data_IF_666108299760
#
_entry.id   IF_666108299760
#
_cell.length_a   1.000
_cell.length_b   1.000
_cell.length_c   1.000
_cell.angle_alpha   90.00
_cell.angle_beta   90.00
_cell.angle_gamma   90.00
#
_symmetry.space_group_name_H-M   'P 1'
#
loop_
_entity.id
_entity.type
_entity.pdbx_description
1 polymer ?
#
# COMPACT_ATOMS: atom_id res chain seq x y z
N UNK A 1 35.61 9.93 1.18
CA UNK A 1 34.87 10.72 0.48
C UNK A 1 33.47 11.36 1.49
N UNK A 2 33.64 12.46 1.65
CA UNK A 2 32.66 13.41 1.69
C UNK A 2 31.14 13.32 0.27
N UNK A 3 30.48 12.44 0.55
CA UNK A 3 29.49 12.44 -0.34
C UNK A 3 28.62 12.99 0.40
N UNK A 4 27.59 13.84 -0.16
CA UNK A 4 26.66 14.76 0.21
C UNK A 4 25.59 13.81 0.52
N UNK A 5 25.04 14.15 1.80
CA UNK A 5 23.31 13.54 1.92
C UNK A 5 22.35 14.19 1.47
N UNK A 6 21.48 13.73 0.64
CA UNK A 6 20.19 13.95 -0.25
C UNK A 6 19.07 13.47 0.05
N UNK A 7 19.63 12.51 -0.05
CA UNK A 7 17.89 11.17 0.78
C UNK A 7 17.51 11.46 2.07
N UNK A 8 16.07 11.37 2.30
CA UNK A 8 16.27 10.89 3.19
C UNK A 8 14.97 10.09 3.46
N UNK A 9 14.74 9.37 4.58
CA UNK A 9 13.97 8.53 5.19
C UNK A 9 13.48 8.21 6.28
N UNK A 10 11.91 8.44 6.65
CA UNK A 10 11.17 8.38 7.93
C UNK A 10 10.19 7.13 8.02
N UNK A 11 10.17 6.51 9.30
CA UNK A 11 9.36 5.45 9.81
C UNK A 11 7.96 6.15 10.81
N UNK A 12 7.12 5.78 10.50
CA UNK A 12 6.00 6.24 11.00
C UNK A 12 5.82 4.70 12.01
N UNK A 13 5.45 5.40 13.78
CA UNK A 13 5.65 4.81 14.62
C UNK A 13 4.44 4.50 15.34
N UNK A 14 3.06 5.16 15.24
CA UNK A 14 2.20 5.30 16.29
C UNK A 14 0.55 6.00 15.65
N UNK A 15 -0.22 5.92 16.10
CA UNK A 15 -1.86 6.40 15.61
C UNK A 15 -1.91 7.99 16.44
N UNK A 16 -0.90 8.85 15.55
CA UNK A 16 -1.42 10.31 16.64
C UNK A 16 -1.79 11.37 15.01
N UNK A 17 -2.54 12.39 15.66
CA UNK A 17 -2.62 12.86 14.41
C UNK A 17 -1.74 13.51 13.29
N UNK A 18 -0.43 13.55 14.01
CA UNK A 18 0.58 14.41 12.95
C UNK A 18 1.01 12.96 11.85
N UNK A 19 0.90 11.91 11.92
CA UNK A 19 1.07 10.58 11.58
C UNK A 19 0.22 10.58 10.33
N UNK A 20 -1.12 10.95 11.09
CA UNK A 20 -2.39 10.83 10.24
C UNK A 20 -2.53 12.20 9.38
N UNK A 21 -1.66 13.10 9.93
CA UNK A 21 -1.69 14.33 8.79
C UNK A 21 -3.00 15.53 9.31
N UNK A 22 -3.70 14.86 9.94
CA UNK A 22 -4.73 16.12 10.98
C UNK A 22 -3.84 17.02 11.50
N UNK A 23 -3.02 16.98 12.32
CA UNK A 23 -1.62 17.92 12.52
C UNK A 23 -0.35 18.06 12.49
N UNK A 24 0.09 19.17 12.56
CA UNK A 24 1.24 19.31 12.70
C UNK A 24 1.91 19.05 13.91
N UNK A 25 3.26 18.65 13.35
CA UNK A 25 4.19 17.76 14.75
C UNK A 25 4.71 19.75 14.80
N UNK A 26 5.34 19.34 16.12
CA UNK A 26 6.19 20.65 16.56
C UNK A 26 7.39 20.32 15.38
N UNK A 27 7.94 21.43 14.93
CA UNK A 27 9.31 21.55 14.21
C UNK A 27 10.73 21.54 15.20
N UNK A 28 11.27 20.45 15.34
CA UNK A 28 12.60 19.92 16.17
C UNK A 28 13.76 19.40 15.45
N UNK A 29 14.63 20.02 14.73
CA UNK A 29 15.83 19.41 14.30
C UNK A 29 16.50 18.72 15.46
N UNK A 30 16.76 19.08 16.11
CA UNK A 30 17.55 18.29 17.48
C UNK A 30 16.93 17.50 18.08
N UNK A 31 15.53 16.43 17.70
CA UNK A 31 15.16 15.16 18.15
C UNK A 31 15.54 14.78 17.13
N UNK A 32 15.50 13.18 17.81
CA UNK A 32 15.85 12.24 16.62
C UNK A 32 14.67 11.53 16.20
N UNK A 33 13.77 12.15 16.34
CA UNK A 33 12.30 11.76 15.82
C UNK A 33 11.47 12.93 16.24
N UNK A 34 10.31 13.52 14.85
CA UNK A 34 9.82 14.20 14.75
C UNK A 34 8.33 13.97 14.85
N UNK A 35 7.26 14.30 16.38
CA UNK A 35 6.40 13.52 16.52
C UNK A 35 6.44 11.78 16.46
N UNK A 36 5.29 11.50 15.67
CA UNK A 36 5.34 9.91 14.92
C UNK A 36 6.16 9.53 14.10
N UNK A 37 6.87 10.38 13.57
CA UNK A 37 8.22 10.39 12.39
C UNK A 37 9.21 10.26 13.14
N UNK A 38 10.06 8.94 12.83
CA UNK A 38 11.43 8.48 12.95
C UNK A 38 12.51 8.47 11.91
N UNK A 39 13.28 8.71 11.91
CA UNK A 39 14.56 9.35 11.14
C UNK A 39 14.99 7.45 11.17
N UNK A 40 15.21 7.61 9.95
CA UNK A 40 15.88 5.76 9.30
C UNK A 40 17.44 6.24 8.17
N UNK A 41 17.14 7.16 7.67
CA UNK A 41 18.00 7.73 6.88
C UNK A 41 18.21 9.45 6.81
N UNK A 42 19.39 9.83 6.78
CA UNK A 42 20.40 9.37 7.46
C UNK A 42 20.65 8.64 8.51
N UNK A 43 21.36 7.89 8.91
CA UNK A 43 22.01 7.21 10.54
C UNK A 43 22.29 8.90 10.63
N UNK A 44 21.59 8.64 12.07
CA UNK A 44 21.69 9.78 12.97
C UNK A 44 23.38 10.07 13.48
N UNK A 45 24.03 9.38 13.71
CA UNK A 45 25.48 9.43 13.95
C UNK A 45 26.09 9.94 12.84
N UNK A 46 25.98 10.41 11.46
CA UNK A 46 26.42 10.63 10.24
C UNK A 46 25.93 12.06 10.12
N UNK A 47 24.20 12.51 10.43
CA UNK A 47 24.13 13.54 10.29
C UNK A 47 22.93 13.78 11.31
N UNK A 48 23.52 14.36 12.15
CA UNK A 48 22.78 14.87 13.37
C UNK A 48 22.73 16.86 13.62
N UNK A 49 22.45 17.96 13.54
CA UNK A 49 21.02 17.63 13.78
C UNK A 49 20.04 17.13 12.40
N UNK A 50 18.89 16.43 12.52
CA UNK A 50 18.07 16.23 11.74
C UNK A 50 17.54 17.14 10.36
N UNK A 51 17.07 16.74 9.43
CA UNK A 51 16.40 17.70 8.50
C UNK A 51 15.04 17.54 8.09
N UNK A 52 14.14 17.78 9.26
CA UNK A 52 12.64 17.22 8.64
C UNK A 52 11.89 18.42 8.08
N UNK A 53 12.78 19.46 7.33
CA UNK A 53 11.75 20.29 6.48
C UNK A 53 10.81 20.19 5.36
N UNK A 54 11.30 18.78 5.05
CA UNK A 54 10.66 18.22 3.05
C UNK A 54 9.15 17.68 4.02
N UNK A 55 9.57 16.35 5.09
CA UNK A 55 8.36 16.15 5.90
C UNK A 55 7.10 16.64 6.60
N UNK A 56 7.96 18.11 7.16
CA UNK A 56 6.85 18.61 7.91
C UNK A 56 6.12 19.59 6.68
N UNK A 57 6.90 20.41 6.01
CA UNK A 57 6.35 21.15 4.79
C UNK A 57 4.88 20.21 4.07
N UNK A 58 5.27 18.98 4.19
CA UNK A 58 4.41 18.05 3.20
C UNK A 58 2.80 17.88 4.16
N UNK A 59 3.39 17.88 5.47
CA UNK A 59 2.59 17.32 6.64
C UNK A 59 1.45 18.67 6.79
N UNK A 60 2.29 19.66 7.05
CA UNK A 60 1.91 21.81 7.02
C UNK A 60 0.62 21.16 5.60
N UNK A 61 1.09 21.26 4.77
CA UNK A 61 -0.09 21.58 3.28
C UNK A 61 -1.03 20.40 3.68
N UNK A 62 -0.40 19.47 4.01
CA UNK A 62 -2.20 18.59 4.17
C UNK A 62 -2.86 19.05 5.18
N UNK A 63 -2.58 19.69 6.80
CA UNK A 63 -3.22 19.73 7.46
C UNK A 63 -3.72 21.08 7.46
N UNK A 64 -3.05 21.94 6.81
CA UNK A 64 -3.74 23.66 7.25
C UNK A 64 -3.82 23.74 6.29
N UNK A 65 -4.01 23.66 5.15
CA UNK A 65 -4.16 24.30 3.59
C UNK A 65 -5.58 23.94 2.98
N UNK A 66 -6.23 25.24 2.67
CA UNK A 66 -7.48 24.88 2.16
C UNK A 66 -7.55 23.87 0.69
N UNK A 67 -8.38 23.53 -0.04
CA UNK A 67 -8.20 22.79 -0.98
C UNK A 67 -8.06 23.24 -2.02
N UNK A 68 -7.80 24.72 -2.90
CA UNK A 68 -7.33 25.16 -3.71
C UNK A 68 -6.02 25.33 -3.93
N UNK A 69 -5.59 25.51 -2.25
CA UNK A 69 -4.03 25.55 -2.21
C UNK A 69 -3.57 23.92 -2.25
N UNK A 70 -4.13 23.07 -1.60
CA UNK A 70 -3.66 22.36 -1.62
C UNK A 70 -3.36 21.17 -3.03
N UNK A 71 -4.70 21.34 -3.84
CA UNK A 71 -4.65 20.83 -5.04
C UNK A 71 -3.60 21.54 -5.80
N UNK A 72 -3.36 22.87 -5.84
CA UNK A 72 -2.13 23.41 -6.67
C UNK A 72 -0.84 22.57 -5.92
N UNK A 73 -0.50 22.57 -5.08
CA UNK A 73 0.63 22.06 -4.57
C UNK A 73 1.13 20.55 -4.44
N UNK A 74 -0.19 19.80 -4.38
CA UNK A 74 0.24 18.85 -3.30
C UNK A 74 1.05 17.60 -4.29
N UNK A 75 1.33 17.83 -5.73
CA UNK A 75 1.64 17.11 -6.77
C UNK A 75 3.44 17.46 -6.82
N UNK A 76 3.62 18.72 -5.75
CA UNK A 76 5.14 19.25 -5.55
C UNK A 76 5.82 18.39 -4.43
N UNK A 77 4.95 18.25 -3.68
CA UNK A 77 4.95 17.09 -2.00
C UNK A 77 5.03 15.70 -2.35
N UNK A 78 4.13 15.12 -2.85
CA UNK A 78 4.08 13.58 -3.39
C UNK A 78 4.05 13.15 -4.58
N UNK A 79 3.91 11.89 -4.47
CA UNK A 79 4.30 11.47 -6.07
C UNK A 79 2.99 10.55 -6.10
N UNK A 80 2.06 11.22 -6.93
CA UNK A 80 0.58 11.33 -6.62
C UNK A 80 0.44 9.92 -7.74
N UNK A 81 1.14 9.33 -8.74
CA UNK A 81 1.26 8.05 -9.22
C UNK A 81 1.46 6.88 -8.33
N UNK A 82 2.21 6.88 -7.19
CA UNK A 82 2.56 6.29 -6.17
C UNK A 82 1.61 5.67 -5.53
N UNK A 83 0.91 7.48 -4.97
CA UNK A 83 -0.17 7.52 -4.04
C UNK A 83 -1.04 6.14 -4.66
N UNK A 84 -1.57 7.35 -5.94
CA UNK A 84 -2.56 6.11 -6.77
C UNK A 84 -2.48 4.72 -6.65
N UNK A 85 -1.58 4.09 -6.48
CA UNK A 85 -1.02 2.01 -6.25
C UNK A 85 -1.03 1.94 -5.02
N UNK A 86 -0.83 2.81 -4.34
CA UNK A 86 -1.03 2.98 -2.56
C UNK A 86 -2.69 2.72 -1.76
N UNK A 87 -2.98 3.67 -2.89
CA UNK A 87 -4.80 3.38 -2.20
C UNK A 87 -5.28 2.20 -2.39
N UNK A 88 -5.00 1.24 -4.04
CA UNK A 88 -5.06 0.53 -4.15
C UNK A 88 -5.04 -1.11 -3.55
N UNK A 89 -3.45 -1.04 -3.82
CA UNK A 89 -3.32 -1.66 -2.92
C UNK A 89 -3.85 -1.77 -1.40
N UNK A 90 -3.89 -0.98 -0.97
CA UNK A 90 -4.61 -0.81 1.03
C UNK A 90 -6.12 -1.24 0.95
N UNK A 91 -6.77 -1.12 -0.79
CA UNK A 91 -8.08 -1.57 -0.47
C UNK A 91 -7.97 -3.47 -0.89
N UNK A 92 -6.92 -3.72 -1.84
CA UNK A 92 -7.05 -5.27 -2.40
C UNK A 92 -6.57 -5.88 -1.43
N UNK A 93 -5.83 -5.63 -0.76
CA UNK A 93 -4.96 -6.50 0.57
C UNK A 93 -5.94 -5.97 1.90
N UNK A 94 -6.81 -5.06 1.99
CA UNK A 94 -7.41 -4.61 3.45
C UNK A 94 -6.00 -4.07 4.30
N UNK A 95 -5.07 -3.15 3.78
CA UNK A 95 -4.16 -2.96 4.69
C UNK A 95 -4.60 -2.04 5.65
N UNK A 96 -5.29 -2.68 6.85
CA UNK A 96 -6.34 -1.56 7.73
C UNK A 96 -5.14 -0.71 8.86
N UNK A 97 -4.03 -1.45 9.41
CA UNK A 97 -3.02 -1.04 9.93
C UNK A 97 -1.94 -0.17 9.42
N UNK A 98 -2.20 0.28 7.83
CA UNK A 98 -0.90 0.74 6.77
C UNK A 98 -1.66 2.14 7.10
N UNK A 99 -2.53 2.83 7.02
CA UNK A 99 -3.15 4.12 6.66
C UNK A 99 -3.01 5.16 7.66
N UNK A 100 -1.35 5.93 7.74
CA UNK A 100 -1.08 6.33 8.82
C UNK A 100 0.49 5.85 9.27
N UNK A 101 0.21 4.83 10.05
CA UNK A 101 1.07 4.05 10.54
C UNK A 101 1.51 2.92 9.79
N UNK A 102 2.51 2.25 10.29
CA UNK A 102 3.49 1.48 9.53
C UNK A 102 3.49 1.45 7.79
N UNK A 103 4.45 2.95 7.73
CA UNK A 103 4.39 3.07 6.52
C UNK A 103 6.15 3.66 6.69
N UNK A 104 6.49 3.77 5.76
CA UNK A 104 7.76 4.67 5.40
C UNK A 104 7.74 5.52 4.05
N UNK A 105 7.67 7.33 4.67
CA UNK A 105 8.01 8.40 3.76
C UNK A 105 9.68 8.09 3.64
N UNK A 106 9.66 8.80 2.14
CA UNK A 106 11.25 8.86 1.41
C UNK A 106 11.26 9.82 0.31
N UNK A 107 12.34 10.73 0.81
CA UNK A 107 12.99 11.70 -0.87
C UNK A 107 14.23 11.41 -0.94
N UNK A 108 14.23 11.06 -2.28
CA UNK A 108 14.90 10.33 -2.71
C UNK A 108 16.50 11.52 -2.99
N UNK A 109 16.21 12.48 -3.71
CA UNK A 109 17.20 13.82 -3.38
C UNK A 109 16.21 14.75 -3.37
N UNK A 110 16.63 15.72 -2.08
CA UNK A 110 15.91 16.68 -1.33
C UNK A 110 16.62 18.31 -2.53
N UNK A 111 17.46 17.63 -2.93
CA UNK A 111 18.21 18.76 -3.81
C UNK A 111 17.52 19.24 -5.43
N UNK A 112 16.99 17.83 -5.48
CA UNK A 112 16.62 18.19 -7.10
C UNK A 112 14.98 18.20 -6.90
N UNK A 113 14.46 17.51 -6.13
CA UNK A 113 12.82 17.20 -5.74
C UNK A 113 12.83 16.85 -4.09
N UNK A 114 11.91 17.59 -3.78
CA UNK A 114 11.26 17.21 -2.10
C UNK A 114 10.37 16.72 -2.09
N UNK A 115 10.01 15.90 -3.07
CA UNK A 115 8.63 15.20 -3.25
C UNK A 115 8.73 13.77 -2.80
N UNK A 116 7.75 13.37 -1.94
CA UNK A 116 7.69 12.20 -1.01
C UNK A 116 7.18 10.91 -1.86
N UNK A 117 8.18 10.42 -1.83
CA UNK A 117 7.34 8.64 -2.43
C UNK A 117 6.51 7.46 -0.89
N UNK A 118 6.55 6.72 -0.79
CA UNK A 118 5.95 5.80 0.27
C UNK A 118 6.46 4.44 -0.04
N UNK A 119 6.56 3.87 1.15
CA UNK A 119 7.23 1.98 0.97
C UNK A 119 6.22 1.99 2.37
N UNK A 120 5.49 0.38 2.25
CA UNK A 120 4.53 -0.15 3.02
C UNK A 120 5.38 -1.27 3.88
N UNK A 121 5.15 -1.13 5.49
CA UNK A 121 5.45 -2.34 6.78
C UNK A 121 5.24 -2.63 7.18
N UNK A 122 5.32 -3.75 7.91
CA UNK A 122 4.24 -4.26 8.57
C UNK A 122 2.60 -4.70 8.17
N UNK A 123 2.61 -5.78 7.13
CA UNK A 123 1.53 -6.43 6.72
C UNK A 123 0.71 -7.18 7.02
N UNK A 124 0.91 -7.57 8.37
CA UNK A 124 0.18 -8.90 9.15
C UNK A 124 -1.09 -8.65 9.28
N UNK A 125 -1.66 -7.79 9.88
CA UNK A 125 -2.64 -6.89 9.17
C UNK A 125 -3.31 -6.83 8.04
N UNK A 126 -3.37 -7.82 7.46
CA UNK A 126 -4.23 -8.17 6.13
C UNK A 126 -4.89 -8.94 5.62
N UNK A 127 -5.89 -8.92 4.33
CA UNK A 127 -6.32 -10.32 3.91
C UNK A 127 -7.45 -10.58 4.86
N UNK A 128 -8.04 -9.75 5.67
CA UNK A 128 -8.73 -10.31 6.95
C UNK A 128 -8.39 -10.46 8.18
N UNK A 129 -6.45 -10.37 8.15
CA UNK A 129 -6.41 -10.30 9.50
C UNK A 129 -6.63 -9.18 10.47
N UNK A 130 -6.75 -9.24 11.42
CA UNK A 130 -6.93 -8.22 12.73
C UNK A 130 -5.79 -7.57 13.48
N UNK A 131 -5.49 -6.46 13.35
CA UNK A 131 -4.22 -5.56 14.34
C UNK A 131 -4.76 -6.43 16.23
N UNK A 132 -5.71 -6.66 16.57
CA UNK A 132 -6.79 -7.06 17.85
C UNK A 132 -6.86 -8.13 17.51
N UNK A 133 -5.74 -8.90 18.56
CA UNK A 133 -6.01 -10.63 18.43
C UNK A 133 -7.46 -11.26 19.43
N UNK A 134 -8.22 -9.77 20.04
CA UNK A 134 -9.66 -10.44 20.31
C UNK A 134 -10.64 -10.77 18.75
N UNK A 135 -10.33 -9.41 18.08
CA UNK A 135 -11.35 -10.34 16.42
C UNK A 135 -10.51 -11.00 15.54
N UNK A 136 -10.79 -12.27 15.30
CA UNK A 136 -9.68 -13.00 14.64
C UNK A 136 -10.28 -12.25 13.36
N UNK A 137 -11.42 -12.34 12.46
CA UNK A 137 -10.92 -11.85 11.08
C UNK A 137 -12.15 -10.37 10.50
N UNK A 138 -11.78 -9.65 9.62
CA UNK A 138 -12.75 -8.98 8.79
C UNK A 138 -13.25 -9.54 8.10
N UNK A 139 -14.42 -9.31 7.39
CA UNK A 139 -15.41 -9.65 6.85
C UNK A 139 -14.89 -8.87 5.23
N UNK A 140 -14.67 -9.90 4.48
CA UNK A 140 -14.20 -9.42 3.28
C UNK A 140 -15.01 -8.86 2.03
N UNK A 141 -16.52 -8.31 2.95
CA UNK A 141 -17.32 -7.31 2.32
C UNK A 141 -17.33 -5.86 2.86
N UNK A 142 -16.57 -5.79 4.36
CA UNK A 142 -16.07 -4.90 4.22
C UNK A 142 -15.01 -3.79 3.64
N UNK A 143 -15.88 -2.64 3.39
CA UNK A 143 -14.65 -1.68 2.53
C UNK A 143 -13.69 -1.24 3.55
N UNK A 144 -12.58 -0.79 2.89
CA UNK A 144 -11.47 -0.55 3.38
C UNK A 144 -11.58 0.74 4.51
N UNK A 145 -12.76 1.65 3.56
CA UNK A 145 -12.86 3.37 4.17
C UNK A 145 -13.74 3.18 5.51
N UNK A 146 -14.64 1.95 5.93
CA UNK A 146 -15.40 1.87 7.21
C UNK A 146 -14.08 1.82 8.53
N UNK A 147 -13.45 0.59 7.80
CA UNK A 147 -12.49 0.93 8.76
C UNK A 147 -11.64 1.89 9.57
N UNK A 148 -11.26 2.51 8.19
CA UNK A 148 -10.12 3.94 8.54
C UNK A 148 -11.11 5.32 8.93
N UNK A 149 -12.73 4.97 9.26
CA UNK A 149 -13.55 5.77 9.80
C UNK A 149 -13.31 5.71 11.58
N UNK A 150 -13.06 4.31 11.86
CA UNK A 150 -12.69 4.26 13.37
C UNK A 150 -11.45 4.49 13.92
N UNK A 151 -10.62 4.40 13.43
CA UNK A 151 -8.71 4.61 13.68
C UNK A 151 -8.35 5.98 13.16
N UNK A 152 -9.03 6.77 12.49
CA UNK A 152 -8.40 7.55 11.73
C UNK A 152 -7.70 7.53 10.42
N UNK A 153 -8.11 8.10 9.28
CA UNK A 153 -7.89 7.76 7.77
C UNK A 153 -6.47 8.65 7.54
N UNK A 154 -5.45 8.40 7.23
CA UNK A 154 -4.67 9.54 6.49
C UNK A 154 -4.91 10.65 5.69
N UNK A 155 -5.28 11.33 6.25
CA UNK A 155 -6.01 12.71 5.71
C UNK A 155 -5.85 13.35 4.29
N UNK A 156 -4.29 13.02 3.69
CA UNK A 156 -3.75 13.38 2.10
C UNK A 156 -4.77 12.15 1.57
N UNK A 157 -4.80 10.76 1.87
CA UNK A 157 -5.58 10.16 0.94
C UNK A 157 -6.94 10.24 0.75
N UNK A 158 -7.74 10.91 2.19
CA UNK A 158 -8.99 11.00 2.33
C UNK A 158 -9.34 12.55 1.40
N UNK A 159 -8.66 13.60 1.58
CA UNK A 159 -8.94 15.21 0.57
C UNK A 159 -8.20 14.92 -0.58
N UNK A 160 -7.50 13.54 -0.89
CA UNK A 160 -7.84 13.69 -2.89
C UNK A 160 -8.56 12.59 -3.11
N UNK A 161 -9.35 11.80 -2.17
CA UNK A 161 -10.32 10.70 -2.95
C UNK A 161 -11.08 11.41 -2.96
N UNK A 162 -11.43 11.93 -1.60
CA UNK A 162 -13.03 12.06 -1.41
C UNK A 162 -13.93 14.02 -2.19
N UNK A 163 -12.52 14.45 -2.16
CA UNK A 163 -12.85 15.78 -3.05
C UNK A 163 -12.31 15.18 -4.45
N UNK A 164 -11.98 14.13 -5.31
CA UNK A 164 -11.67 14.32 -6.32
C UNK A 164 -10.59 15.27 -6.91
N UNK A 165 -9.53 15.70 -5.86
CA UNK A 165 -8.58 16.66 -6.03
C UNK A 165 -7.37 15.72 -7.25
N UNK A 166 -7.00 16.77 -7.68
CA UNK A 166 -6.20 16.30 -8.79
C UNK A 166 -6.91 15.29 -10.04
N UNK A 167 -8.19 14.79 -9.55
CA UNK A 167 -8.37 13.74 -10.37
C UNK A 167 -7.94 12.25 -10.46
N UNK A 168 -7.58 12.80 -8.60
CA UNK A 168 -6.99 10.93 -8.05
C UNK A 168 -8.12 10.11 -7.82
N UNK A 169 -9.28 10.51 -7.31
CA UNK A 169 -10.32 9.09 -7.71
C UNK A 169 -10.53 8.54 -8.67
N UNK A 170 -10.52 9.18 -9.73
CA UNK A 170 -10.57 8.87 -11.25
C UNK A 170 -9.46 8.01 -12.01
N UNK A 171 -8.27 8.73 -11.21
CA UNK A 171 -6.91 7.94 -11.31
C UNK A 171 -7.35 6.47 -10.93
N UNK A 172 -7.75 6.16 -9.10
CA UNK A 172 -7.12 5.15 -8.42
C UNK A 172 -8.37 4.28 -9.45
N UNK A 173 -9.41 4.72 -9.78
CA UNK A 173 -10.70 3.98 -10.68
C UNK A 173 -10.25 3.29 -11.39
N UNK A 174 -9.34 4.12 -12.76
CA UNK A 174 -8.90 3.25 -13.73
C UNK A 174 -7.78 2.69 -13.30
N UNK A 175 -6.98 3.04 -12.21
CA UNK A 175 -5.75 2.04 -11.92
C UNK A 175 -6.02 0.74 -11.56
N UNK A 176 -6.89 0.76 -10.68
CA UNK A 176 -7.81 -0.31 -10.14
C UNK A 176 -7.98 -1.64 -11.52
N UNK A 177 -8.73 -1.14 -12.34
CA UNK A 177 -9.35 -1.59 -13.49
C UNK A 177 -8.03 -2.16 -14.54
N UNK A 178 -6.87 -1.12 -14.53
CA UNK A 178 -5.83 -1.59 -15.33
C UNK A 178 -5.64 -2.63 -14.31
N UNK A 179 -4.95 -3.16 -13.19
CA UNK A 179 -4.37 -4.09 -12.68
C UNK A 179 -5.27 -5.13 -12.18
N UNK A 180 -6.46 -5.10 -12.83
CA UNK A 180 -7.43 -6.04 -12.43
C UNK A 180 -7.23 -6.66 -13.64
N UNK A 181 -6.68 -6.50 -14.89
CA UNK A 181 -6.43 -7.34 -16.24
C UNK A 181 -4.85 -7.65 -16.21
N UNK A 182 -4.26 -7.64 -15.23
CA UNK A 182 -2.94 -8.05 -14.50
C UNK A 182 -3.09 -9.19 -12.95
N UNK A 183 -1.97 -8.33 -12.84
CA UNK A 183 -1.19 -8.64 -11.36
C UNK A 183 -3.20 -8.91 -10.20
N UNK A 184 -3.58 -8.43 -10.26
CA UNK A 184 -4.92 -8.05 -9.27
C UNK A 184 -6.13 -9.29 -9.97
N UNK A 185 -5.56 -9.98 -11.10
CA UNK A 185 -6.86 -10.73 -11.58
C UNK A 185 -6.65 -11.84 -10.45
N UNK A 186 -8.20 -12.32 -9.66
CA UNK A 186 -8.59 -13.20 -8.65
C UNK A 186 -7.60 -14.49 -8.62
N UNK A 187 -7.48 -15.08 -9.89
CA UNK A 187 -6.98 -16.60 -9.58
C UNK A 187 -5.35 -16.23 -9.65
N UNK A 188 -4.98 -15.31 -10.29
CA UNK A 188 -3.98 -14.46 -10.25
C UNK A 188 -3.12 -14.19 -9.22
N UNK A 189 -4.05 -13.49 -7.94
CA UNK A 189 -3.77 -13.40 -6.30
C UNK A 189 -3.71 -15.08 -5.83
N UNK A 190 -4.84 -15.15 -5.63
CA UNK A 190 -5.18 -16.37 -4.96
C UNK A 190 -3.71 -17.69 -5.22
N UNK A 191 -3.66 -17.89 -6.74
CA UNK A 191 -2.59 -18.70 -6.97
C UNK A 191 -1.09 -18.39 -6.38
N UNK A 192 -1.09 -16.90 -6.28
CA UNK A 192 0.65 -15.73 -5.55
C UNK A 192 0.57 -16.93 -4.10
N UNK A 193 -0.26 -16.73 -3.66
CA UNK A 193 -0.42 -16.35 -1.92
C UNK A 193 -0.44 -18.23 -2.02
N UNK A 194 -1.38 -19.21 -2.57
CA UNK A 194 -1.45 -20.06 -2.30
C UNK A 194 0.14 -21.10 -2.71
N UNK A 195 0.70 -20.40 -3.55
CA UNK A 195 2.43 -21.39 -4.24
C UNK A 195 3.18 -20.77 -3.10
N UNK A 196 2.72 -19.29 -2.58
CA UNK A 196 4.05 -19.06 -1.18
C UNK A 196 3.74 -20.10 0.05
N UNK A 197 2.33 -20.33 -0.08
CA UNK A 197 1.66 -21.25 1.23
C UNK A 197 2.66 -22.70 0.89
N UNK A 198 2.22 -22.93 -0.07
CA UNK A 198 3.12 -24.29 -1.04
C UNK A 198 4.64 -24.61 -0.67
N UNK A 199 5.47 -23.66 -0.69
CA UNK A 199 6.72 -23.46 -0.89
C UNK A 199 6.79 -24.03 0.87
N UNK A 200 6.16 -22.72 1.60
CA UNK A 200 6.26 -22.94 2.82
C UNK A 200 6.11 -24.86 3.67
N UNK A 201 5.52 -25.03 3.16
CA UNK A 201 4.80 -26.52 3.51
C UNK A 201 6.02 -27.90 2.64
N UNK A 202 6.81 -27.66 1.28
CA UNK A 202 7.35 -28.22 0.83
C UNK A 202 8.83 -28.69 1.54
N UNK A 203 9.36 -27.22 2.02
CA UNK A 203 10.62 -26.89 2.56
C UNK A 203 10.18 -27.53 4.70
N UNK A 204 9.31 -27.62 4.59
CA UNK A 204 8.89 -28.28 6.06
C UNK A 204 8.72 -26.76 6.98
N UNK A 205 8.93 -25.65 6.31
CA UNK A 205 8.85 -24.50 7.50
C UNK A 205 7.03 -24.28 7.72
N UNK A 206 6.21 -24.33 7.59
CA UNK A 206 4.96 -24.60 7.96
C UNK A 206 4.67 -25.29 9.41
N UNK A 207 5.52 -26.80 9.24
CA UNK A 207 5.59 -28.05 10.03
C UNK A 207 6.07 -27.37 11.18
N UNK A 208 7.31 -26.84 11.02
CA UNK A 208 8.07 -26.06 12.02
C UNK A 208 7.55 -25.01 12.93
N UNK A 209 6.83 -24.03 12.09
CA UNK A 209 5.81 -22.56 12.87
C UNK A 209 4.99 -23.45 13.85
N UNK A 210 4.18 -24.48 12.96
CA UNK A 210 2.86 -24.95 13.47
C UNK A 210 3.33 -25.72 15.16
N UNK A 211 4.60 -26.58 15.04
CA UNK A 211 5.36 -27.30 16.19
C UNK A 211 5.51 -26.38 17.13
N UNK A 212 6.13 -25.08 16.85
CA UNK A 212 6.76 -24.37 17.68
C UNK A 212 5.46 -23.48 18.23
N UNK A 213 4.34 -22.95 17.69
CA UNK A 213 3.56 -21.86 18.63
C UNK A 213 2.56 -22.36 18.27
N UNK A 214 2.03 -23.85 18.15
CA UNK A 214 1.07 -24.34 18.88
C UNK A 214 0.69 -24.66 20.24
N UNK A 215 -0.60 -24.08 20.53
CA UNK A 215 -1.01 -24.09 22.30
C UNK A 215 -0.51 -22.54 22.49
N UNK A 216 0.08 -21.45 22.25
CA UNK A 216 0.95 -20.22 22.27
C UNK A 216 -0.29 -19.13 22.66
N UNK A 217 -0.32 -18.60 23.61
CA UNK A 217 -1.59 -17.71 24.25
C UNK A 217 -1.77 -16.45 23.09
N UNK A 218 -0.73 -16.14 22.50
CA UNK A 218 -0.66 -14.90 21.49
C UNK A 218 -1.17 -15.00 20.29
N UNK A 219 -1.34 -17.17 20.06
CA UNK A 219 -2.06 -17.41 18.60
C UNK A 219 -3.63 -16.76 18.34
N UNK A 220 -4.16 -16.03 18.88
CA UNK A 220 -5.43 -15.78 19.34
C UNK A 220 -6.23 -16.95 19.54
N UNK A 221 -6.61 -17.64 19.61
CA UNK A 221 -7.66 -18.75 20.08
C UNK A 221 -7.58 -19.61 19.44
N UNK A 222 -6.52 -20.08 18.50
CA UNK A 222 -6.64 -20.89 17.61
C UNK A 222 -5.29 -21.77 17.18
N UNK A 223 -5.63 -23.09 16.85
CA UNK A 223 -4.54 -24.01 16.63
C UNK A 223 -3.92 -23.19 15.18
N UNK A 224 -2.75 -22.94 14.94
CA UNK A 224 -2.25 -22.52 13.93
C UNK A 224 -1.90 -24.24 13.08
N UNK A 225 -2.90 -23.70 12.13
CA UNK A 225 -2.81 -24.50 10.71
C UNK A 225 -2.81 -23.85 9.52
N UNK A 226 -1.86 -24.25 8.84
CA UNK A 226 -1.65 -23.75 7.51
C UNK A 226 -2.32 -24.01 6.14
N UNK A 227 -2.56 -25.07 6.69
CA UNK A 227 -3.84 -25.36 5.42
C UNK A 227 -4.91 -25.34 5.84
N UNK A 228 -5.39 -24.89 6.81
CA UNK A 228 -7.00 -23.71 7.38
C UNK A 228 -6.67 -22.67 6.40
N UNK A 229 -5.52 -22.01 7.30
CA UNK A 229 -5.32 -20.57 6.48
C UNK A 229 -5.27 -20.62 5.36
N UNK A 230 -5.00 -21.19 4.46
CA UNK A 230 -4.65 -21.18 2.97
C UNK A 230 -6.25 -21.21 2.46
N UNK A 231 -7.02 -22.31 2.66
CA UNK A 231 -8.28 -22.59 2.59
C UNK A 231 -9.15 -20.81 2.57
N UNK A 232 -8.78 -20.61 3.89
CA UNK A 232 -9.23 -19.63 3.87
C UNK A 232 -9.16 -18.17 3.37
N UNK A 233 -7.93 -18.12 3.37
CA UNK A 233 -7.02 -16.77 2.12
C UNK A 233 -7.80 -17.06 1.10
N UNK A 234 -7.75 -17.97 0.53
CA UNK A 234 -8.29 -18.08 -1.34
C UNK A 234 -9.97 -17.95 -1.02
N UNK A 235 -10.71 -17.95 -0.13
CA UNK A 235 -12.15 -17.67 0.00
C UNK A 235 -12.13 -16.38 0.09
N UNK A 236 -11.18 -15.64 1.13
CA UNK A 236 -11.33 -14.38 1.21
C UNK A 236 -11.11 -13.60 0.70
N UNK A 237 -9.95 -13.93 -0.75
CA UNK A 237 -9.31 -12.89 -1.55
C UNK A 237 -10.60 -13.33 -2.87
N UNK A 238 -11.20 -14.32 -2.83
CA UNK A 238 -12.29 -14.22 -3.95
C UNK A 238 -13.87 -13.28 -3.67
N UNK A 239 -13.98 -13.27 -2.46
CA UNK A 239 -14.89 -12.94 -2.31
C UNK A 239 -14.77 -11.28 -1.89
N UNK A 240 -13.65 -10.94 -1.12
CA UNK A 240 -13.26 -9.52 -1.55
C UNK A 240 -12.64 -8.73 -2.81
N UNK A 241 -12.48 -9.61 -3.37
CA UNK A 241 -12.01 -9.01 -5.16
C UNK A 241 -13.38 -9.02 -5.94
N UNK A 242 -14.40 -9.48 -5.90
CA UNK A 242 -15.69 -9.40 -6.18
C UNK A 242 -16.59 -8.52 -5.51
N UNK A 243 -16.20 -7.84 -4.03
CA UNK A 243 -17.10 -6.80 -3.84
C UNK A 243 -15.91 -5.58 -4.25
N UNK A 244 -14.75 -5.96 -4.35
CA UNK A 244 -14.20 -4.30 -4.60
C UNK A 244 -14.76 -4.16 -6.00
N UNK A 245 -14.81 -5.14 -7.07
CA UNK A 245 -15.39 -4.56 -8.11
C UNK A 245 -16.74 -4.36 -8.23
N UNK A 246 -17.46 -4.91 -7.27
CA UNK A 246 -19.13 -4.60 -7.53
C UNK A 246 -19.63 -3.22 -6.38
N UNK A 247 -18.71 -2.85 -5.51
CA UNK A 247 -19.02 -2.15 -4.17
C UNK A 247 -18.45 -1.01 -4.36
N UNK A 248 -16.54 -1.26 -4.87
CA UNK A 248 -15.85 -0.37 -4.48
C UNK A 248 -15.80 0.62 -5.49
N UNK A 249 -15.09 -0.19 -6.53
CA UNK A 249 -14.82 0.27 -7.72
C UNK A 249 -15.18 -0.49 -8.84
N UNK A 250 -16.75 0.07 -8.76
CA UNK A 250 -17.82 -0.45 -9.63
C UNK A 250 -17.95 1.17 -10.96
N UNK A 251 -17.43 0.14 -11.78
CA UNK A 251 -17.15 0.53 -13.27
C UNK A 251 -18.59 1.49 -13.88
N UNK A 252 -20.07 1.11 -13.36
CA UNK A 252 -21.31 1.96 -13.70
C UNK A 252 -21.33 3.33 -13.07
N UNK A 253 -20.34 3.38 -11.59
CA UNK A 253 -20.84 4.88 -11.14
C UNK A 253 -19.24 5.63 -12.17
N UNK A 254 -18.69 5.08 -12.47
CA UNK A 254 -17.64 6.05 -13.44
C UNK A 254 -17.92 6.16 -15.22
N UNK A 255 -19.35 6.14 -15.59
CA UNK A 255 -19.44 6.18 -16.59
C UNK A 255 -19.55 7.37 -17.49
N UNK A 256 -18.77 7.89 -17.27
CA UNK A 256 -18.76 9.18 -17.67
C UNK A 256 -17.70 9.79 -18.99
N UNK A 257 -16.52 8.93 -18.27
CA UNK A 257 -15.50 8.80 -19.81
C UNK A 257 -15.39 7.45 -20.80
N UNK A 258 -16.32 6.82 -21.15
CA UNK A 258 -16.13 5.74 -21.98
C UNK A 258 -14.65 6.36 -22.85
N UNK A 259 -13.72 6.32 -22.64
CA UNK A 259 -12.47 5.95 -23.63
C UNK A 259 -12.62 4.75 -24.63
N UNK A 260 -12.44 4.85 -25.34
CA UNK A 260 -12.42 3.77 -26.78
C UNK A 260 -11.39 3.28 -26.44
N UNK A 261 -11.18 1.72 -25.31
CA UNK A 261 -10.19 1.29 -25.90
C UNK A 261 -10.02 0.85 -26.95
N UNK A 262 -8.88 0.80 -27.70
CA UNK A 262 -8.23 1.08 -28.94
C UNK A 262 -7.89 -1.05 -28.25
N UNK A 263 -8.29 -1.81 -29.40
CA UNK A 263 -7.88 -2.90 -29.68
C UNK A 263 -6.28 -3.62 -29.70
N UNK A 264 -5.46 -2.78 -29.32
CA UNK A 264 -3.62 -3.07 -29.50
C UNK A 264 -3.60 -3.18 -28.28
N UNK A 265 -4.49 -2.57 -26.67
CA UNK A 265 -3.91 -3.38 -25.55
C UNK A 265 -3.92 -4.90 -24.97
N UNK A 266 -4.66 -5.36 -26.02
CA UNK A 266 -4.60 -7.26 -25.76
C UNK A 266 -3.54 -7.83 -25.86
N UNK A 267 -2.33 -7.28 -26.11
CA UNK A 267 -0.96 -8.09 -26.16
C UNK A 267 0.50 -7.42 -25.10
N UNK A 268 -0.44 -6.51 -23.87
CA UNK A 268 0.47 -6.16 -23.19
C UNK A 268 0.79 -7.40 -22.43
N UNK A 269 2.20 -6.97 -21.99
CA UNK A 269 2.58 -8.20 -20.83
C UNK A 269 2.99 -7.33 -19.90
N UNK A 270 3.03 -7.68 -18.54
CA UNK A 270 3.28 -7.11 -17.19
C UNK A 270 4.56 -8.13 -16.36
N UNK A 271 5.11 -7.35 -15.58
CA UNK A 271 5.85 -7.91 -14.87
C UNK A 271 4.78 -8.44 -13.71
N UNK A 272 5.89 -8.75 -12.29
CA UNK A 272 4.76 -9.54 -11.18
C UNK A 272 4.08 -8.43 -10.82
N UNK A 273 4.89 -6.79 -10.68
CA UNK A 273 4.33 -5.92 -9.92
C UNK A 273 3.68 -4.85 -11.02
N UNK A 274 2.75 -5.58 -12.21
CA UNK A 274 2.01 -4.97 -12.79
C UNK A 274 2.50 -3.85 -13.94
N UNK A 275 3.84 -3.20 -13.89
CA UNK A 275 4.35 -2.67 -14.65
C UNK A 275 4.34 -3.36 -16.20
N UNK A 276 3.98 -2.61 -17.42
CA UNK A 276 4.11 -3.44 -18.35
C UNK A 276 5.75 -3.09 -19.32
N UNK A 277 5.60 -4.39 -19.56
CA UNK A 277 7.26 -4.93 -20.23
C UNK A 277 7.23 -4.98 -21.62
N UNK A 278 7.99 -4.11 -22.04
CA UNK A 278 8.80 -4.65 -23.48
C UNK A 278 9.00 -5.87 -23.61
N UNK A 279 8.14 -6.28 -24.88
CA UNK A 279 8.32 -7.79 -24.82
C UNK A 279 9.55 -8.23 -25.91
N UNK A 280 9.99 -7.36 -26.04
CA UNK A 280 11.71 -7.65 -26.88
C UNK A 280 12.50 -7.84 -26.13
N UNK A 281 12.64 -7.29 -24.75
CA UNK A 281 13.59 -7.16 -24.20
C UNK A 281 13.39 -7.92 -22.92
N UNK A 282 12.66 -8.76 -22.94
CA UNK A 282 11.72 -9.48 -21.57
C UNK A 282 13.20 -10.52 -21.32
N UNK A 283 14.01 -10.52 -20.21
CA UNK A 283 14.82 -12.08 -19.45
C UNK A 283 13.59 -13.07 -19.30
N UNK A 284 14.18 -14.05 -19.16
CA UNK A 284 13.28 -15.49 -18.38
C UNK A 284 12.91 -15.22 -17.30
N UNK A 285 11.43 -15.45 -16.90
CA UNK A 285 10.65 -15.44 -15.95
C UNK A 285 9.68 -15.45 -16.14
N UNK A 286 8.40 -14.86 -14.84
CA UNK A 286 7.15 -14.76 -14.37
C UNK A 286 6.77 -13.50 -14.82
N UNK A 287 5.79 -13.45 -15.75
CA UNK A 287 5.10 -12.53 -16.41
C UNK A 287 3.51 -12.96 -16.52
N UNK A 288 2.57 -11.97 -16.47
CA UNK A 288 1.25 -11.58 -16.74
C UNK A 288 1.05 -11.13 -18.01
N UNK A 289 0.32 -12.17 -18.80
CA UNK A 289 -0.27 -11.88 -20.01
C UNK A 289 -1.90 -12.16 -20.27
N UNK A 290 -2.47 -11.39 -20.93
CA UNK A 290 -4.19 -11.38 -20.83
C UNK A 290 -5.03 -12.16 -19.19
N UNK A 291 -4.41 -11.39 -18.15
CA UNK A 291 -4.49 -11.89 -17.09
C UNK A 291 -4.30 -13.16 -16.31
N UNK A 292 -3.04 -13.96 -17.36
CA UNK A 292 -2.84 -15.34 -17.37
C UNK A 292 -1.04 -15.19 -16.50
N UNK A 293 -0.73 -16.32 -15.51
CA UNK A 293 0.60 -16.55 -15.58
C UNK A 293 1.07 -16.81 -16.50
N UNK A 294 2.62 -16.40 -17.24
CA UNK A 294 3.25 -16.41 -18.71
C UNK A 294 4.45 -16.67 -17.97
N UNK A 295 4.89 -17.46 -18.30
CA UNK A 295 6.67 -18.17 -18.41
C UNK A 295 7.26 -17.95 -19.71
N UNK A 296 8.53 -16.74 -19.67
CA UNK A 296 9.04 -17.13 -20.54
C UNK A 296 10.38 -17.78 -20.25
N UNK A 297 10.70 -18.41 -21.29
CA UNK A 297 11.69 -19.70 -20.99
C UNK A 297 13.36 -19.18 -21.57
#
# INVERSE_FOLDING_TARGET
KNEEIRGQLWKTKAWTTDVTMYGVPEYDNEQESMGGYETKYPKLDKAFPTDYSVIHNAIRLVAESNDSVFEACVGDCFDLPVLTDYYVFLHTVYAIDNNGKNMYWACHDKTVSPKLTLAVWDLDATIGGNVDCNEIRTEPLAPCNDFMDRFGYLNLLRRLYQGNLCGFRDAVNERFWQLREGCLHTDSLVARFMGNIEKLQLCGAAEREERRWSGDSDLCYRELCLHDEAAYMADWIRRHMQFLDEEVFNRSASAVHSVKRDAAHRDVVYDLFGRPVDTARMSPGLYIRNGRLYQKK
#
